data_IF_727373554598
#
_entry.id   IF_727373554598
#
_cell.length_a   1.000
_cell.length_b   1.000
_cell.length_c   1.000
_cell.angle_alpha   90.00
_cell.angle_beta   90.00
_cell.angle_gamma   90.00
#
_symmetry.space_group_name_H-M   'P 1'
#
loop_
_entity.id
_entity.type
_entity.pdbx_description
1 polymer ?
#
# COMPACT_ATOMS: atom_id res chain seq x y z
N UNK A 1 4.22 -28.68 28.31
CA UNK A 1 4.25 -29.46 27.28
C UNK A 1 2.95 -28.60 25.97
N UNK A 2 1.71 -28.68 26.94
CA UNK A 2 0.67 -28.56 25.96
C UNK A 2 0.32 -27.22 25.42
N UNK A 3 0.90 -26.04 26.05
CA UNK A 3 0.92 -24.60 26.12
C UNK A 3 1.75 -24.21 24.72
N UNK A 4 2.49 -25.12 24.34
CA UNK A 4 3.45 -25.07 23.28
C UNK A 4 3.04 -25.62 21.82
N UNK A 5 2.36 -26.71 22.10
CA UNK A 5 1.77 -26.69 20.61
C UNK A 5 0.08 -26.37 20.30
N UNK A 6 -0.55 -25.32 21.11
CA UNK A 6 -1.59 -24.45 21.01
C UNK A 6 -1.15 -23.04 20.24
N UNK A 7 0.67 -22.79 20.99
CA UNK A 7 0.84 -21.56 20.31
C UNK A 7 1.46 -22.15 18.34
N UNK A 8 1.84 -22.88 18.93
CA UNK A 8 2.14 -23.17 17.25
C UNK A 8 1.16 -23.80 16.14
N UNK A 9 -0.06 -23.77 16.63
CA UNK A 9 -1.44 -24.12 16.24
C UNK A 9 -1.69 -22.51 15.52
N UNK A 10 -1.71 -21.85 16.45
CA UNK A 10 -2.25 -20.68 16.28
C UNK A 10 -1.37 -19.64 14.89
N UNK A 11 0.15 -20.13 15.20
CA UNK A 11 0.87 -19.32 14.20
C UNK A 11 0.37 -19.99 12.96
N UNK A 12 0.63 -21.19 13.06
CA UNK A 12 0.07 -22.04 11.63
C UNK A 12 -1.14 -21.61 10.81
N UNK A 13 -2.21 -21.64 11.78
CA UNK A 13 -3.71 -21.02 11.48
C UNK A 13 -3.51 -19.20 10.38
N UNK A 14 -2.71 -18.84 11.68
CA UNK A 14 -2.63 -17.31 10.99
C UNK A 14 -1.73 -17.07 9.63
N UNK A 15 -0.93 -18.12 9.44
CA UNK A 15 0.03 -17.65 8.48
C UNK A 15 -0.24 -18.38 7.35
N UNK A 16 -1.54 -19.46 7.20
CA UNK A 16 -2.37 -19.59 6.16
C UNK A 16 -2.83 -18.74 5.14
N UNK A 17 -3.62 -17.47 5.98
CA UNK A 17 -3.90 -16.60 4.78
C UNK A 17 -2.83 -15.84 3.96
N UNK A 18 -1.81 -15.58 4.70
CA UNK A 18 -1.11 -14.96 4.18
C UNK A 18 -0.23 -16.08 3.12
N UNK A 19 -0.02 -16.90 3.37
CA UNK A 19 0.72 -17.95 2.91
C UNK A 19 -0.21 -18.28 1.05
N UNK A 20 -1.37 -18.29 1.66
CA UNK A 20 -2.53 -18.40 0.53
C UNK A 20 -2.89 -17.13 -0.81
N UNK A 21 -2.58 -15.93 0.18
CA UNK A 21 -2.84 -15.05 -0.86
C UNK A 21 -1.33 -14.80 -1.55
N UNK A 22 -0.14 -14.84 -1.25
CA UNK A 22 1.12 -14.86 -1.84
C UNK A 22 0.97 -15.65 -3.01
N UNK A 23 0.28 -16.63 -2.87
CA UNK A 23 -0.06 -18.04 -3.65
C UNK A 23 -1.06 -17.40 -5.00
N UNK A 24 -2.07 -17.02 -4.56
CA UNK A 24 -3.42 -16.71 -5.60
C UNK A 24 -2.84 -15.27 -6.01
N UNK A 25 -2.38 -14.32 -5.43
CA UNK A 25 -1.48 -13.10 -6.39
C UNK A 25 -0.75 -13.71 -7.01
N UNK A 26 0.54 -14.26 -6.91
CA UNK A 26 1.33 -14.76 -8.04
C UNK A 26 0.45 -15.95 -9.02
N UNK A 27 -0.08 -16.33 -9.06
CA UNK A 27 -0.88 -17.32 -9.92
C UNK A 27 -1.83 -16.44 -11.05
N UNK A 28 -2.35 -15.60 -10.04
CA UNK A 28 -3.49 -14.68 -11.06
C UNK A 28 -2.97 -13.41 -11.68
N UNK A 29 -1.67 -13.12 -10.52
CA UNK A 29 -1.39 -11.45 -11.85
C UNK A 29 -0.65 -11.80 -13.19
N UNK A 30 -1.67 -11.47 -14.00
CA UNK A 30 -0.87 -10.99 -15.50
C UNK A 30 -0.81 -9.31 -15.64
N UNK A 31 0.42 -9.72 -16.96
CA UNK A 31 0.93 -8.79 -17.07
C UNK A 31 0.52 -7.78 -18.68
N UNK A 32 -0.95 -7.43 -18.16
CA UNK A 32 -1.98 -6.72 -19.23
C UNK A 32 -3.07 -5.65 -18.00
N UNK A 33 -2.76 -4.22 -19.23
CA UNK A 33 -3.47 -3.29 -18.12
C UNK A 33 -4.94 -3.66 -18.07
N UNK A 34 -5.32 -3.66 -16.47
CA UNK A 34 -6.85 -3.68 -16.58
C UNK A 34 -7.63 -2.34 -16.76
N UNK A 35 -9.05 -2.18 -17.19
CA UNK A 35 -9.45 -1.09 -17.85
C UNK A 35 -8.47 0.49 -18.34
N UNK A 36 -8.43 1.86 -17.65
CA UNK A 36 -8.00 2.48 -17.95
C UNK A 36 -6.53 2.45 -17.62
N UNK A 37 -5.66 1.26 -16.56
CA UNK A 37 -4.20 1.29 -16.37
C UNK A 37 -3.59 1.71 -17.55
N UNK A 38 -3.64 1.42 -19.16
CA UNK A 38 -3.20 1.34 -19.95
C UNK A 38 -2.76 3.01 -20.12
N UNK A 39 -3.96 3.90 -20.22
CA UNK A 39 -4.20 5.66 -20.74
C UNK A 39 -3.55 5.80 -19.37
N UNK A 40 -3.47 5.64 -18.55
CA UNK A 40 -3.45 6.20 -16.89
C UNK A 40 -1.63 6.49 -17.03
N UNK A 41 -0.95 5.11 -17.03
CA UNK A 41 0.25 4.57 -16.35
C UNK A 41 0.96 5.24 -18.03
N UNK A 42 0.24 4.53 -19.09
CA UNK A 42 1.48 5.02 -20.18
C UNK A 42 0.99 6.81 -20.75
N UNK A 43 0.38 7.45 -20.59
CA UNK A 43 0.27 9.28 -20.92
C UNK A 43 1.69 9.81 -19.87
N UNK A 44 1.26 9.32 -18.56
CA UNK A 44 2.16 9.74 -17.63
C UNK A 44 3.82 9.56 -18.05
N UNK A 45 4.07 8.05 -18.56
CA UNK A 45 5.47 8.17 -19.11
C UNK A 45 5.59 8.78 -19.90
N UNK A 46 4.96 8.91 -21.33
CA UNK A 46 5.34 9.73 -22.44
C UNK A 46 5.66 10.86 -22.20
N UNK A 47 4.85 11.65 -21.39
CA UNK A 47 5.21 13.41 -20.55
C UNK A 47 6.18 13.39 -19.87
N UNK A 48 6.12 12.48 -19.25
CA UNK A 48 7.81 12.36 -18.28
C UNK A 48 9.05 12.14 -19.22
N UNK A 49 9.00 11.41 -19.61
CA UNK A 49 9.98 11.02 -20.51
C UNK A 49 10.12 11.94 -22.14
N UNK A 50 9.62 13.00 -22.69
CA UNK A 50 9.34 14.15 -23.28
C UNK A 50 9.87 15.47 -22.56
N UNK A 51 9.72 15.27 -21.20
CA UNK A 51 10.67 16.15 -20.46
C UNK A 51 11.77 16.56 -20.34
N UNK A 52 12.13 17.74 -20.80
CA UNK A 52 13.81 17.96 -20.22
C UNK A 52 13.92 18.54 -19.10
N UNK A 53 13.21 18.56 -18.05
CA UNK A 53 13.19 19.33 -16.42
C UNK A 53 13.18 18.38 -15.45
N UNK A 54 13.80 18.55 -14.29
CA UNK A 54 13.51 17.69 -13.36
C UNK A 54 12.39 18.47 -12.39
N UNK A 55 11.92 19.45 -12.81
CA UNK A 55 10.66 20.26 -12.43
C UNK A 55 9.35 20.33 -12.71
N UNK A 56 9.13 19.76 -14.32
CA UNK A 56 8.49 19.64 -15.42
C UNK A 56 8.01 17.71 -15.17
N UNK A 57 9.42 17.07 -14.50
CA UNK A 57 8.55 15.52 -14.17
C UNK A 57 7.80 15.41 -13.13
N UNK A 58 8.43 16.32 -11.63
CA UNK A 58 7.73 16.45 -10.80
C UNK A 58 6.71 16.88 -10.89
N UNK A 59 6.06 18.10 -11.44
CA UNK A 59 4.77 18.24 -11.84
C UNK A 59 4.11 17.81 -12.45
N UNK A 60 4.67 16.73 -13.68
CA UNK A 60 3.79 15.43 -14.36
C UNK A 60 3.21 14.44 -13.47
N UNK A 61 4.51 14.24 -12.05
CA UNK A 61 4.00 13.15 -11.27
C UNK A 61 2.69 13.50 -10.50
N UNK A 62 2.70 14.71 -10.07
CA UNK A 62 1.71 15.64 -9.37
C UNK A 62 0.16 15.77 -10.07
N UNK A 63 0.19 15.69 -11.62
CA UNK A 63 -0.67 16.65 -11.87
C UNK A 63 -1.83 15.36 -11.85
N UNK A 64 -3.16 16.01 -11.34
CA UNK A 64 -4.22 15.27 -11.37
C UNK A 64 -4.40 14.58 -12.70
N UNK A 65 -5.26 12.95 -12.56
CA UNK A 65 -5.48 12.33 -14.13
C UNK A 65 -6.83 12.59 -13.89
N UNK A 66 -7.73 12.73 -15.08
CA UNK A 66 -9.31 12.70 -15.61
C UNK A 66 -9.91 11.95 -15.63
N UNK A 67 -8.70 10.71 -15.18
CA UNK A 67 -9.49 9.10 -15.04
C UNK A 67 -9.79 8.93 -13.62
N UNK A 68 -8.60 9.45 -12.62
CA UNK A 68 -8.50 8.55 -10.94
C UNK A 68 -9.26 9.88 -10.64
N UNK A 69 -9.39 11.54 -11.22
CA UNK A 69 -10.11 12.73 -10.53
C UNK A 69 -9.02 12.87 -9.39
N UNK A 70 -7.63 11.89 -8.78
CA UNK A 70 -7.12 12.16 -8.09
C UNK A 70 -5.61 12.33 -8.01
N UNK A 71 -4.89 12.58 -7.50
CA UNK A 71 -3.42 13.20 -7.28
C UNK A 71 -2.64 12.13 -7.27
N UNK A 72 -2.11 11.15 -8.08
CA UNK A 72 -1.52 10.03 -7.32
C UNK A 72 -0.10 9.69 -7.88
N UNK A 73 0.70 10.73 -7.19
CA UNK A 73 2.00 10.54 -8.13
C UNK A 73 3.10 9.34 -7.65
N UNK A 74 3.16 8.31 -6.33
CA UNK A 74 2.88 7.71 -6.14
C UNK A 74 3.33 6.20 -6.85
N UNK A 75 1.89 6.18 -7.44
CA UNK A 75 1.62 5.04 -8.21
C UNK A 75 2.89 5.11 -9.96
N UNK A 76 2.49 6.75 -10.25
CA UNK A 76 3.09 6.88 -11.18
C UNK A 76 4.98 7.10 -11.57
N UNK A 77 4.94 7.39 -10.58
CA UNK A 77 6.50 7.49 -10.21
C UNK A 77 7.08 6.05 -10.15
N UNK A 78 6.47 5.12 -9.54
CA UNK A 78 6.57 3.92 -9.36
C UNK A 78 6.46 2.84 -10.54
N UNK A 79 5.42 3.38 -11.60
CA UNK A 79 5.56 2.60 -12.67
C UNK A 79 6.63 3.62 -13.81
N UNK A 80 6.84 4.57 -13.56
CA UNK A 80 7.90 5.41 -14.85
C UNK A 80 9.38 4.37 -13.93
N UNK A 81 9.85 3.73 -12.59
CA UNK A 81 10.93 3.37 -12.05
C UNK A 81 11.22 1.89 -12.74
N UNK A 82 9.75 1.29 -12.68
CA UNK A 82 9.88 0.45 -13.08
C UNK A 82 10.01 0.26 -15.01
N UNK A 83 9.42 0.89 -15.84
CA UNK A 83 9.37 1.19 -16.93
C UNK A 83 11.34 1.70 -17.19
N UNK A 84 12.31 2.57 -16.24
CA UNK A 84 13.26 2.71 -16.72
C UNK A 84 14.63 1.41 -16.58
N UNK A 85 14.18 0.63 -15.50
CA UNK A 85 14.79 -0.46 -15.09
C UNK A 85 14.60 -1.69 -15.91
N UNK A 86 13.29 -1.88 -16.49
CA UNK A 86 12.86 -2.94 -17.65
C UNK A 86 12.40 -2.65 -19.21
N UNK A 87 12.38 -1.23 -18.99
CA UNK A 87 12.25 -0.88 -20.26
C UNK A 87 11.20 -0.79 -21.24
N UNK A 88 9.95 -2.11 -20.29
CA UNK A 88 8.59 -1.79 -20.37
C UNK A 88 7.91 -1.58 -19.33
N UNK A 89 6.25 -1.24 -19.29
CA UNK A 89 5.89 -0.91 -18.06
C UNK A 89 5.10 -2.16 -18.01
N UNK A 90 5.82 -2.67 -16.55
CA UNK A 90 5.27 -3.93 -16.09
C UNK A 90 3.99 -4.16 -15.20
N UNK A 91 2.89 -4.52 -15.59
CA UNK A 91 1.83 -4.54 -14.19
C UNK A 91 1.97 -5.76 -13.14
N UNK A 92 2.43 -6.43 -13.74
CA UNK A 92 2.64 -7.77 -12.67
C UNK A 92 3.68 -7.30 -11.52
N UNK A 93 4.76 -5.93 -12.01
CA UNK A 93 5.49 -5.90 -10.82
C UNK A 93 4.64 -5.17 -9.73
N UNK A 94 4.42 -4.14 -10.76
CA UNK A 94 3.31 -2.84 -10.11
C UNK A 94 2.60 -3.32 -8.88
N UNK A 95 1.43 -4.63 -9.64
CA UNK A 95 0.49 -5.51 -8.52
C UNK A 95 1.47 -5.94 -7.29
N UNK A 96 1.94 -6.55 -7.25
CA UNK A 96 3.11 -7.29 -6.25
C UNK A 96 3.53 -6.00 -5.54
N UNK A 97 4.19 -4.70 -5.92
CA UNK A 97 4.58 -3.90 -5.59
C UNK A 97 3.78 -2.98 -4.34
N UNK A 98 2.45 -2.70 -5.31
CA UNK A 98 1.19 -2.31 -4.56
C UNK A 98 1.11 -3.28 -3.22
N UNK A 99 0.45 -4.50 -3.67
CA UNK A 99 0.05 -5.65 -2.70
C UNK A 99 1.14 -5.61 -1.39
N UNK A 100 2.60 -5.40 -1.65
CA UNK A 100 3.45 -5.24 -0.15
C UNK A 100 2.71 -4.45 0.46
N UNK A 101 1.91 -3.56 0.39
CA UNK A 101 1.45 -2.23 1.39
C UNK A 101 0.80 -3.00 2.50
N UNK A 102 0.20 -4.27 2.09
CA UNK A 102 -0.84 -5.06 3.31
C UNK A 102 0.11 -5.99 4.12
N UNK A 103 1.45 -6.15 3.62
CA UNK A 103 2.51 -7.00 4.88
C UNK A 103 3.05 -5.55 5.53
N UNK A 104 3.30 -4.59 5.28
CA UNK A 104 3.25 -3.25 6.03
C UNK A 104 2.17 -3.01 6.88
N UNK A 105 0.95 -3.51 6.95
CA UNK A 105 -0.16 -2.92 8.06
C UNK A 105 -0.12 -4.36 8.64
N UNK A 106 0.06 -5.30 8.01
CA UNK A 106 0.21 -6.61 9.32
C UNK A 106 1.16 -6.22 9.74
N UNK A 107 2.52 -5.83 9.54
CA UNK A 107 3.30 -5.58 10.52
C UNK A 107 3.15 -4.67 11.36
N UNK A 108 2.58 -3.51 11.40
CA UNK A 108 2.43 -1.95 12.15
C UNK A 108 1.29 -2.97 12.98
N UNK A 109 -0.04 -3.83 12.73
CA UNK A 109 -0.47 -4.56 13.74
C UNK A 109 0.19 -5.21 14.59
N UNK A 110 0.77 -6.14 14.14
CA UNK A 110 1.91 -6.82 14.96
C UNK A 110 2.68 -5.90 16.23
N UNK A 111 3.33 -5.15 15.64
CA UNK A 111 3.78 -3.76 15.90
C UNK A 111 3.26 -3.25 17.39
N UNK A 112 1.75 -2.95 17.17
CA UNK A 112 0.86 -2.82 18.19
C UNK A 112 0.66 -3.77 18.93
N UNK A 113 0.56 -4.95 18.50
CA UNK A 113 0.08 -6.21 19.40
C UNK A 113 1.08 -6.28 20.22
N UNK A 114 2.48 -6.10 20.29
CA UNK A 114 3.49 -6.58 20.91
C UNK A 114 3.99 -5.87 21.72
N UNK A 115 3.77 -4.64 21.61
CA UNK A 115 3.92 -3.48 22.46
C UNK A 115 2.48 -3.08 23.90
N UNK A 116 1.42 -3.92 23.95
CA UNK A 116 0.86 -3.96 24.78
C UNK A 116 0.22 -5.36 24.82
N UNK A 117 1.58 -6.49 24.63
CA UNK A 117 1.57 -7.81 25.48
C UNK A 117 0.70 -8.13 25.25
N UNK A 118 -0.74 -8.31 24.17
CA UNK A 118 -1.80 -8.83 23.94
C UNK A 118 -1.48 -10.31 23.84
N UNK A 119 -2.10 -11.07 23.85
CA UNK A 119 -2.32 -12.55 23.72
C UNK A 119 -2.45 -12.91 22.37
N UNK A 120 -1.70 -13.47 21.45
CA UNK A 120 -1.45 -13.56 20.26
C UNK A 120 -2.80 -14.38 19.64
N UNK A 121 -3.75 -14.64 20.51
CA UNK A 121 -4.79 -15.54 19.88
C UNK A 121 -5.36 -14.48 19.47
N UNK A 122 -5.51 -13.26 19.91
CA UNK A 122 -6.16 -12.05 19.30
C UNK A 122 -5.84 -11.35 18.17
N UNK A 123 -4.44 -11.74 17.61
CA UNK A 123 -4.00 -11.48 16.32
C UNK A 123 -4.83 -11.97 15.50
N UNK A 124 -5.01 -13.58 15.70
CA UNK A 124 -5.34 -14.21 14.42
C UNK A 124 -6.58 -13.85 13.27
N UNK A 125 -7.72 -13.20 14.01
CA UNK A 125 -8.56 -12.71 12.47
C UNK A 125 -7.95 -11.45 11.42
N UNK A 126 -6.65 -10.90 12.11
CA UNK A 126 -5.91 -9.62 11.79
C UNK A 126 -5.07 -10.19 10.07
N UNK A 127 -4.33 -11.28 10.15
CA UNK A 127 -4.13 -11.78 8.63
C UNK A 127 -5.73 -11.89 7.91
N UNK A 128 -6.46 -13.06 8.05
CA UNK A 128 -7.76 -13.17 7.48
C UNK A 128 -8.13 -12.19 7.16
N UNK A 129 -8.71 -10.78 7.77
CA UNK A 129 -9.12 -9.44 7.38
C UNK A 129 -8.53 -8.86 6.05
N UNK A 130 -7.16 -8.88 6.33
CA UNK A 130 -5.90 -8.20 5.71
C UNK A 130 -6.33 -8.84 4.25
N UNK A 131 -5.84 -10.13 4.27
CA UNK A 131 -5.35 -11.03 2.52
C UNK A 131 -6.64 -11.59 1.95
N UNK A 132 -7.61 -11.45 2.30
CA UNK A 132 -8.90 -11.80 1.84
C UNK A 132 -9.01 -11.41 0.10
N UNK A 133 -9.76 -11.97 -0.14
CA UNK A 133 -10.28 -12.42 -1.55
C UNK A 133 -11.29 -11.25 -2.28
N UNK A 134 -12.16 -10.90 -1.65
CA UNK A 134 -13.37 -10.08 -1.53
C UNK A 134 -12.83 -8.58 -1.90
N UNK A 135 -11.40 -8.47 -1.60
CA UNK A 135 -11.11 -6.69 -2.32
C UNK A 135 -9.98 -7.65 -3.72
N UNK A 136 -10.12 -8.25 -4.51
CA UNK A 136 -9.87 -8.43 -5.96
C UNK A 136 -9.01 -7.84 -6.63
N UNK A 137 -10.41 -6.44 -6.76
CA UNK A 137 -9.91 -5.58 -7.62
C UNK A 137 -9.24 -4.44 -7.28
N UNK A 138 -8.89 -4.16 -6.00
CA UNK A 138 -7.71 -3.77 -5.28
C UNK A 138 -6.58 -4.79 -5.36
N UNK A 139 -6.43 -5.90 -5.43
CA UNK A 139 -5.31 -6.81 -5.99
C UNK A 139 -4.65 -6.33 -7.21
N UNK A 140 -5.60 -6.60 -8.38
CA UNK A 140 -4.97 -7.26 -9.71
C UNK A 140 -5.00 -5.40 -10.69
N UNK A 141 -6.46 -4.73 -9.89
CA UNK A 141 -6.05 -3.48 -10.91
C UNK A 141 -5.21 -2.55 -10.13
N UNK A 142 -3.91 -2.18 -11.25
CA UNK A 142 -3.12 -1.65 -10.48
C UNK A 142 -3.17 -0.08 -9.52
N UNK A 143 -4.49 0.54 -10.47
CA UNK A 143 -4.79 1.94 -10.40
C UNK A 143 -4.82 1.83 -9.12
N UNK A 144 -6.36 1.15 -8.77
CA UNK A 144 -6.97 0.70 -6.99
C UNK A 144 -5.43 0.74 -6.47
N UNK A 145 -5.00 -1.16 -6.73
CA UNK A 145 -4.17 -1.04 -5.61
C UNK A 145 -3.24 -0.07 -5.30
N UNK A 146 -2.51 0.69 -5.76
CA UNK A 146 -1.46 1.20 -5.52
C UNK A 146 -2.40 2.61 -4.77
N UNK A 147 -3.99 2.93 -5.00
CA UNK A 147 -4.81 3.70 -4.60
C UNK A 147 -4.84 3.74 -3.11
N UNK A 148 -5.50 2.20 -2.64
CA UNK A 148 -6.04 2.09 -1.38
C UNK A 148 -5.13 1.37 -0.78
N UNK A 149 -4.46 0.47 -0.84
CA UNK A 149 -3.04 -0.09 0.00
C UNK A 149 -1.96 0.73 0.36
N UNK A 150 -0.83 1.29 -0.14
CA UNK A 150 0.09 2.14 0.17
C UNK A 150 -0.79 3.39 1.29
N UNK A 151 -1.83 3.49 0.43
CA UNK A 151 -2.42 5.05 1.09
C UNK A 151 -2.47 4.33 2.66
N UNK A 152 -3.73 3.43 2.56
CA UNK A 152 -3.85 3.09 3.90
C UNK A 152 -2.67 2.53 4.96
N UNK A 153 -1.85 1.94 4.40
CA UNK A 153 -0.85 1.53 5.14
C UNK A 153 -0.36 3.46 5.85
N UNK A 154 0.52 4.07 5.22
CA UNK A 154 0.91 5.30 5.66
C UNK A 154 -0.32 5.82 6.25
N UNK A 155 -1.54 5.98 6.40
CA UNK A 155 -2.60 6.19 7.43
C UNK A 155 -2.55 5.19 8.32
N UNK A 156 -2.05 4.18 8.65
CA UNK A 156 -1.69 3.22 10.01
C UNK A 156 -0.34 3.94 10.42
N UNK A 157 0.80 4.12 9.55
CA UNK A 157 1.81 4.73 10.20
C UNK A 157 1.42 6.26 10.75
N UNK A 158 0.69 7.30 10.38
CA UNK A 158 0.26 8.01 11.20
C UNK A 158 -0.26 8.32 12.84
N UNK A 159 -1.38 7.55 12.63
CA UNK A 159 -1.95 6.68 14.06
C UNK A 159 -0.70 5.95 14.82
N UNK A 160 0.13 5.03 14.13
CA UNK A 160 0.80 4.49 14.86
C UNK A 160 2.06 5.35 15.78
N UNK A 161 2.51 6.73 14.76
CA UNK A 161 3.28 7.24 15.64
C UNK A 161 2.77 7.93 16.45
N UNK A 162 1.49 9.01 16.50
CA UNK A 162 1.03 9.61 16.99
C UNK A 162 0.21 8.88 18.32
N UNK A 163 0.32 7.66 18.21
CA UNK A 163 -0.39 6.86 19.55
C UNK A 163 1.19 6.10 20.09
N UNK A 164 2.06 6.87 19.83
CA UNK A 164 3.18 6.37 20.75
C UNK A 164 4.00 7.84 20.66
N UNK A 165 3.84 8.77 21.97
CA UNK A 165 4.82 9.72 21.89
C UNK A 165 5.83 10.22 22.31
N UNK A 166 6.83 10.27 21.02
CA UNK A 166 8.09 10.02 21.39
C UNK A 166 8.67 11.51 20.77
N UNK A 167 9.60 12.21 21.00
CA UNK A 167 10.14 13.24 21.08
C UNK A 167 9.97 13.85 19.68
N UNK A 168 9.80 12.92 18.49
CA UNK A 168 9.74 13.76 17.10
C UNK A 168 8.68 12.73 16.28
N UNK A 169 7.79 11.83 17.17
CA UNK A 169 6.93 11.16 16.59
C UNK A 169 5.74 12.50 15.95
N UNK A 170 5.68 13.21 16.85
CA UNK A 170 4.68 14.42 15.93
C UNK A 170 5.19 15.12 14.68
N UNK A 171 6.32 15.24 14.93
CA UNK A 171 6.91 16.11 13.40
C UNK A 171 6.65 15.10 11.93
N UNK A 172 7.09 13.92 12.66
CA UNK A 172 7.43 12.47 11.57
C UNK A 172 5.71 12.57 11.08
N UNK A 173 4.61 12.33 11.94
CA UNK A 173 2.98 11.70 11.70
C UNK A 173 2.74 13.53 11.01
N UNK A 174 3.21 14.54 11.52
CA UNK A 174 2.63 15.79 10.70
C UNK A 174 3.35 15.77 8.72
N UNK A 175 4.38 15.08 9.17
CA UNK A 175 4.88 15.14 7.44
C UNK A 175 4.47 13.91 6.75
N UNK A 176 4.02 12.88 7.00
CA UNK A 176 3.35 11.50 6.85
C UNK A 176 1.87 11.84 6.44
N UNK A 177 1.05 12.82 7.31
CA UNK A 177 -0.12 13.01 7.21
C UNK A 177 -0.51 14.30 5.87
N UNK A 178 0.68 15.20 5.84
CA UNK A 178 0.58 16.02 4.77
C UNK A 178 1.00 14.70 3.18
N UNK A 179 1.60 14.28 3.30
CA UNK A 179 2.23 13.42 2.07
C UNK A 179 0.87 12.38 1.65
N UNK A 180 0.07 11.91 2.95
CA UNK A 180 -1.06 10.87 2.87
C UNK A 180 -1.88 11.72 1.79
N UNK A 181 -2.52 13.02 2.39
CA UNK A 181 -3.57 14.28 2.13
C UNK A 181 -3.34 14.61 0.84
N UNK A 182 -1.96 14.46 0.28
CA UNK A 182 -1.87 14.89 -0.77
C UNK A 182 -1.83 13.84 -2.25
N UNK A 183 -1.44 12.85 -1.77
CA UNK A 183 -1.77 11.54 -2.35
C UNK A 183 -2.92 10.61 -2.74
N UNK A 184 -3.69 11.06 -1.95
CA UNK A 184 -5.57 10.84 -2.74
C UNK A 184 -6.52 11.23 -1.40
N UNK A 185 -7.38 11.73 -1.78
CA UNK A 185 -8.58 12.44 -0.87
C UNK A 185 -8.69 11.65 0.10
N UNK A 186 -8.90 9.93 -0.22
CA UNK A 186 -9.04 9.65 1.79
C UNK A 186 -8.19 9.68 2.52
N UNK A 187 -7.32 10.56 2.35
CA UNK A 187 -5.97 10.58 3.03
C UNK A 187 -5.92 11.70 4.24
N UNK A 188 -7.15 12.59 3.76
CA UNK A 188 -7.93 13.39 4.98
C UNK A 188 -8.35 12.82 6.16
N UNK A 189 -8.65 11.53 6.10
CA UNK A 189 -9.36 10.97 7.28
C UNK A 189 -7.97 10.78 8.45
N UNK A 190 -6.98 11.32 8.45
CA UNK A 190 -5.65 10.88 9.41
C UNK A 190 -6.37 12.12 10.39
N UNK A 191 -6.94 12.92 9.92
CA UNK A 191 -7.11 14.24 10.76
C UNK A 191 -8.09 14.09 11.71
N UNK A 192 -9.28 12.92 11.17
CA UNK A 192 -10.41 13.03 12.23
C UNK A 192 -9.92 12.51 13.68
N UNK A 193 -9.37 10.97 14.23
CA UNK A 193 -9.04 11.03 15.08
C UNK A 193 -8.12 12.18 15.96
N UNK A 194 -7.58 13.35 15.89
CA UNK A 194 -6.86 14.51 16.04
C UNK A 194 -7.66 15.38 16.95
N UNK A 195 -8.85 15.48 16.85
CA UNK A 195 -10.08 16.11 17.30
C UNK A 195 -10.42 15.32 18.39
#
# INVERSE_FOLDING_TARGET
>A
MKFNKLKYLIILFGITPILFFIYYVWQYTINVPYMDDSLYYTKCLIDVEKSNSIIDKFWIFMKQHTITEHRTPVSKFTAWLIYKFTGKLNYIILAHLGNLALFGMLFLFWRFFKKHAWNIIYFLPIPYLLFQMQTYENQFWTICNWTYYPIGLLQMVVLYLLSYQKKNNLLYAILVAILVTFTFSNGMFVFLPVG
#
